data_IF_367458341699
#
_entry.id   IF_367458341699
#
_cell.length_a   1.000
_cell.length_b   1.000
_cell.length_c   1.000
_cell.angle_alpha   90.00
_cell.angle_beta   90.00
_cell.angle_gamma   90.00
#
_symmetry.space_group_name_H-M   'P 1'
#
loop_
_entity.id
_entity.type
_entity.pdbx_description
1 polymer ?
#
# COMPACT_ATOMS: atom_id res chain seq x y z
N UNK A 1 -12.72 12.95 -8.92
CA UNK A 1 -12.01 11.75 -10.16
C UNK A 1 -13.22 11.06 -9.56
N UNK A 2 -13.58 10.21 -10.07
CA UNK A 2 -14.63 8.91 -10.64
C UNK A 2 -13.88 8.30 -9.34
N UNK A 3 -14.33 7.72 -8.47
CA UNK A 3 -13.59 6.28 -7.96
C UNK A 3 -13.17 5.39 -8.64
N UNK A 4 -13.72 5.08 -9.74
CA UNK A 4 -13.60 3.99 -10.32
C UNK A 4 -12.20 4.50 -11.34
N UNK A 5 -11.90 6.18 -11.89
CA UNK A 5 -10.71 6.29 -12.36
C UNK A 5 -9.64 5.95 -11.36
N UNK A 6 -10.04 6.70 -9.91
CA UNK A 6 -8.70 6.14 -8.82
C UNK A 6 -8.71 4.58 -8.78
N UNK A 7 -9.64 4.32 -8.34
CA UNK A 7 -8.91 2.79 -9.03
C UNK A 7 -7.83 2.17 -9.43
N UNK A 8 -8.25 2.34 -10.78
CA UNK A 8 -8.17 2.34 -12.60
C UNK A 8 -6.54 2.66 -12.57
N UNK A 9 -6.64 3.67 -11.73
CA UNK A 9 -5.11 4.47 -11.55
C UNK A 9 -4.27 3.83 -10.71
N UNK A 10 -4.81 3.74 -9.57
CA UNK A 10 -4.22 2.62 -8.45
C UNK A 10 -3.97 1.29 -9.17
N UNK A 11 -4.48 0.34 -9.91
CA UNK A 11 -4.36 -0.85 -10.33
C UNK A 11 -2.86 -0.75 -11.76
N UNK A 12 -3.10 0.40 -11.93
CA UNK A 12 -2.09 0.53 -13.07
C UNK A 12 -0.95 0.82 -12.53
N UNK A 13 -0.28 1.29 -11.61
CA UNK A 13 0.47 1.82 -11.22
C UNK A 13 1.04 0.24 -10.60
N UNK A 14 0.38 -0.29 -9.89
CA UNK A 14 0.63 -1.35 -9.10
C UNK A 14 1.64 -2.79 -10.30
N UNK A 15 0.60 -2.67 -11.52
CA UNK A 15 1.10 -3.44 -12.88
C UNK A 15 2.18 -2.83 -13.58
N UNK A 16 2.58 -1.68 -13.29
CA UNK A 16 3.96 -1.03 -13.30
C UNK A 16 5.25 -1.23 -12.56
N UNK A 17 4.49 -1.62 -11.50
CA UNK A 17 5.26 -1.59 -10.40
C UNK A 17 6.04 -3.83 -10.31
N UNK A 18 4.90 -4.33 -10.66
CA UNK A 18 5.02 -5.48 -11.42
C UNK A 18 6.53 -5.74 -12.16
N UNK A 19 5.75 -4.80 -13.48
CA UNK A 19 6.77 -5.24 -14.50
C UNK A 19 7.81 -4.61 -14.26
N UNK A 20 8.23 -3.65 -13.37
CA UNK A 20 9.73 -3.41 -13.17
C UNK A 20 10.75 -4.35 -12.69
N UNK A 21 9.61 -4.93 -11.56
CA UNK A 21 10.26 -5.72 -10.61
C UNK A 21 10.66 -7.53 -11.65
N UNK A 22 9.66 -7.97 -12.48
CA UNK A 22 9.92 -8.60 -13.29
C UNK A 22 11.07 -8.35 -14.26
N UNK A 23 11.49 -7.01 -15.13
CA UNK A 23 12.07 -6.95 -15.95
C UNK A 23 13.35 -6.52 -15.37
N UNK A 24 13.76 -6.05 -13.86
CA UNK A 24 15.02 -5.96 -13.05
C UNK A 24 15.33 -7.74 -13.28
N UNK A 25 14.49 -8.92 -13.05
CA UNK A 25 14.98 -10.26 -13.01
C UNK A 25 15.07 -11.10 -13.92
N UNK A 26 14.86 -10.10 -14.93
CA UNK A 26 15.31 -11.08 -16.30
C UNK A 26 16.52 -12.09 -16.45
N UNK A 27 16.75 -12.47 -16.76
CA UNK A 27 17.78 -13.53 -17.19
C UNK A 27 17.65 -13.75 -18.90
N UNK A 28 19.18 -14.10 -19.25
CA UNK A 28 19.87 -13.98 -20.70
C UNK A 28 19.41 -15.88 -21.10
N UNK A 29 19.88 -15.85 -22.47
CA UNK A 29 19.68 -17.44 -22.75
C UNK A 29 20.30 -18.50 -22.23
N UNK A 30 21.76 -17.89 -21.14
CA UNK A 30 22.75 -18.85 -20.85
C UNK A 30 22.03 -18.84 -18.85
N UNK A 31 20.78 -18.17 -18.78
CA UNK A 31 20.37 -17.93 -17.46
C UNK A 31 20.69 -17.18 -16.07
N UNK A 32 22.09 -16.20 -17.02
CA UNK A 32 22.81 -15.28 -16.21
C UNK A 32 21.54 -14.08 -16.15
N UNK A 33 21.52 -13.38 -15.07
CA UNK A 33 21.02 -11.82 -14.58
C UNK A 33 20.92 -11.08 -15.86
N UNK A 34 20.52 -10.84 -16.45
CA UNK A 34 20.74 -9.27 -17.27
C UNK A 34 21.17 -8.04 -16.65
N UNK A 35 20.89 -8.23 -15.20
CA UNK A 35 20.66 -7.00 -14.53
C UNK A 35 21.49 -7.34 -13.07
N UNK A 36 22.94 -6.27 -13.00
CA UNK A 36 23.56 -6.89 -11.86
C UNK A 36 23.32 -6.69 -10.39
N UNK A 37 23.58 -7.19 -9.25
CA UNK A 37 22.59 -7.92 -8.33
C UNK A 37 22.13 -6.28 -7.57
N UNK A 38 22.96 -5.11 -7.60
CA UNK A 38 22.55 -4.35 -7.03
C UNK A 38 21.36 -3.83 -7.37
N UNK A 39 21.55 -3.21 -9.20
CA UNK A 39 20.43 -2.69 -9.68
C UNK A 39 18.75 -3.38 -9.64
N UNK A 40 19.04 -4.66 -9.38
CA UNK A 40 17.76 -5.96 -9.32
C UNK A 40 17.63 -4.98 -7.72
N UNK A 41 18.41 -5.18 -6.93
CA UNK A 41 17.69 -4.56 -5.55
C UNK A 41 17.09 -3.35 -5.78
N UNK A 42 18.14 -2.26 -6.20
CA UNK A 42 17.44 -0.75 -6.38
C UNK A 42 16.41 -0.62 -7.16
N UNK A 43 15.90 -1.04 -8.52
CA UNK A 43 14.75 -1.29 -9.04
C UNK A 43 13.45 -1.95 -7.96
N UNK A 44 13.76 -3.15 -7.30
CA UNK A 44 13.03 -3.74 -6.37
C UNK A 44 12.66 -2.77 -5.22
N UNK A 45 13.11 -2.45 -4.98
CA UNK A 45 12.98 -1.71 -3.37
C UNK A 45 12.19 -0.14 -4.40
N UNK A 46 12.55 0.53 -5.41
CA UNK A 46 12.32 1.78 -5.81
C UNK A 46 10.50 1.02 -6.52
N UNK A 47 10.48 0.24 -6.83
CA UNK A 47 9.05 -0.64 -7.13
C UNK A 47 8.36 -0.56 -6.03
N UNK A 48 8.43 -0.99 -5.08
CA UNK A 48 8.08 -1.53 -3.30
C UNK A 48 7.49 0.04 -2.89
N UNK A 49 8.75 1.26 -3.19
CA UNK A 49 8.12 2.39 -2.67
C UNK A 49 6.67 2.65 -3.23
N UNK A 50 7.26 3.04 -5.02
CA UNK A 50 6.20 3.15 -5.66
C UNK A 50 4.54 2.80 -5.36
N UNK A 51 4.46 1.48 -5.12
CA UNK A 51 3.37 0.68 -4.40
C UNK A 51 2.45 1.23 -3.32
N UNK A 52 3.37 1.74 -2.50
CA UNK A 52 3.35 2.52 -1.55
C UNK A 52 2.48 3.48 -1.92
N UNK A 53 3.40 4.41 -1.98
CA UNK A 53 2.84 5.86 -2.58
C UNK A 53 1.58 5.99 -3.56
N UNK A 54 1.41 4.69 -4.43
CA UNK A 54 0.03 4.99 -5.32
C UNK A 54 -1.07 4.15 -4.21
N UNK A 55 -0.86 3.36 -3.31
CA UNK A 55 -1.93 3.10 -2.39
C UNK A 55 -2.45 4.06 -1.51
N UNK A 56 -1.02 5.17 -0.88
CA UNK A 56 -1.72 6.53 -0.14
C UNK A 56 -2.26 7.80 -0.67
N UNK A 57 -2.04 7.64 -2.79
CA UNK A 57 -2.59 8.25 -3.66
C UNK A 57 -4.25 7.95 -3.65
N UNK A 58 -4.27 6.29 -3.88
CA UNK A 58 -5.55 5.94 -3.75
C UNK A 58 -6.36 6.33 -2.79
N UNK A 59 -5.75 6.25 -1.48
CA UNK A 59 -6.97 6.91 -0.23
C UNK A 59 -7.27 7.84 -0.50
N UNK A 60 -6.03 8.89 -0.52
CA UNK A 60 -6.58 10.38 0.11
C UNK A 60 -7.33 10.70 -1.50
N UNK A 61 -7.24 9.92 -2.16
CA UNK A 61 -8.25 10.43 -3.88
C UNK A 61 -9.79 10.04 -3.18
N UNK A 62 -9.89 8.63 -3.11
CA UNK A 62 -11.05 8.21 -2.33
C UNK A 62 -11.76 9.30 -1.68
N UNK A 63 -10.86 9.27 -0.40
CA UNK A 63 -11.37 10.34 0.65
C UNK A 63 -12.31 11.54 0.31
N UNK A 64 -11.73 12.31 -0.65
CA UNK A 64 -12.34 13.49 -1.19
C UNK A 64 -13.10 12.93 -2.13
N UNK A 65 -13.27 11.86 -3.06
CA UNK A 65 -14.26 11.98 -3.90
C UNK A 65 -15.47 11.53 -3.28
N UNK A 66 -15.55 10.57 -2.42
CA UNK A 66 -16.48 9.98 -0.95
C UNK A 66 -17.03 11.64 -0.26
N UNK A 67 -15.95 12.27 0.19
CA UNK A 67 -16.38 13.63 0.79
C UNK A 67 -17.72 14.53 0.10
N UNK A 68 -17.05 14.58 -1.17
CA UNK A 68 -17.52 15.10 -2.16
C UNK A 68 -19.09 15.22 -2.65
N UNK A 69 -19.49 13.59 -2.05
CA UNK A 69 -20.61 13.03 -2.27
C UNK A 69 -20.47 11.57 -3.50
N UNK A 70 -19.13 11.63 -4.46
CA UNK A 70 -19.03 10.45 -4.93
C UNK A 70 -19.73 8.76 -4.75
N UNK A 71 -20.86 8.69 -5.73
CA UNK A 71 -21.08 7.47 -5.31
C UNK A 71 -19.70 6.06 -5.23
N UNK A 72 -20.08 5.46 -4.81
CA UNK A 72 -19.14 3.61 -4.99
C UNK A 72 -19.54 3.30 -6.33
N UNK A 73 -18.69 2.47 -6.81
CA UNK A 73 -18.57 1.67 -7.81
C UNK A 73 -19.66 0.54 -7.52
N UNK A 74 -20.00 0.07 -6.67
CA UNK A 74 -21.49 -0.37 -6.53
C UNK A 74 -22.99 0.11 -6.39
N UNK A 75 -22.63 1.58 -6.77
CA UNK A 75 -23.75 3.09 -6.73
C UNK A 75 -24.31 3.23 -5.26
N UNK A 76 -23.85 2.83 -4.16
CA UNK A 76 -24.07 3.58 -3.02
C UNK A 76 -23.32 4.50 -2.66
N UNK A 77 -23.96 5.51 -1.84
CA UNK A 77 -23.17 6.82 -1.70
C UNK A 77 -23.05 6.64 -0.18
N UNK A 78 -21.32 7.05 0.17
CA UNK A 78 -21.34 6.71 1.91
C UNK A 78 -22.17 7.46 2.57
N UNK A 79 -22.80 7.44 3.71
CA UNK A 79 -23.13 8.74 4.62
C UNK A 79 -22.31 9.25 5.35
N UNK A 80 -22.13 10.54 4.73
CA UNK A 80 -20.85 11.77 4.86
C UNK A 80 -21.62 12.76 5.82
N UNK A 81 -20.41 12.84 7.15
CA UNK A 81 -21.16 14.42 7.77
C UNK A 81 -20.55 15.47 7.11
N UNK A 82 -20.08 15.53 6.17
CA UNK A 82 -19.68 16.81 5.64
C UNK A 82 -19.67 16.81 4.07
N UNK A 83 -19.56 17.94 3.48
CA UNK A 83 -20.06 18.51 2.38
C UNK A 83 -18.71 19.68 1.93
N UNK A 84 -17.65 19.45 1.58
CA UNK A 84 -16.62 20.34 0.97
C UNK A 84 -17.46 20.80 -0.27
N UNK A 85 -16.88 21.98 -0.41
CA UNK A 85 -17.62 22.96 -1.47
C UNK A 85 -16.52 22.68 -2.95
N UNK A 86 -14.93 22.26 -2.61
CA UNK A 86 -14.17 22.10 -3.82
C UNK A 86 -13.58 20.81 -3.26
N UNK A 87 -12.38 20.20 -4.27
CA UNK A 87 -12.24 18.82 -4.03
C UNK A 87 -10.75 19.79 -2.94
N UNK A 88 -10.25 21.03 -3.09
CA UNK A 88 -9.29 21.45 -2.60
C UNK A 88 -9.55 21.53 -1.09
N UNK A 89 -10.82 22.14 -0.70
CA UNK A 89 -11.57 22.04 0.30
C UNK A 89 -11.39 21.02 1.11
N UNK A 90 -11.49 20.00 0.44
CA UNK A 90 -11.92 18.58 0.94
C UNK A 90 -10.22 18.17 1.94
N UNK A 91 -9.40 18.35 0.31
CA UNK A 91 -7.57 18.33 1.07
C UNK A 91 -7.59 19.21 2.01
N UNK A 92 -8.07 20.34 2.16
CA UNK A 92 -7.25 20.93 3.04
C UNK A 92 -8.44 20.51 4.37
N UNK A 93 -9.45 20.15 4.57
CA UNK A 93 -9.93 19.30 5.81
C UNK A 93 -9.31 18.10 6.41
N UNK A 94 -8.62 17.22 5.04
CA UNK A 94 -7.82 16.30 5.77
C UNK A 94 -6.87 16.58 6.36
N UNK A 95 -6.16 17.43 6.05
CA UNK A 95 -4.74 17.80 6.39
C UNK A 95 -4.67 18.69 7.92
N UNK A 96 -6.02 19.86 8.22
CA UNK A 96 -6.27 20.40 9.18
C UNK A 96 -5.25 21.84 9.33
N UNK A 97 -4.45 21.63 9.86
CA UNK A 97 -3.40 22.39 10.21
C UNK A 97 -2.33 21.97 10.65
N UNK A 98 -1.72 21.19 9.65
CA UNK A 98 -0.79 20.66 9.14
C UNK A 98 -0.02 20.60 7.92
N UNK A 99 0.79 20.61 7.72
CA UNK A 99 1.27 21.03 6.19
C UNK A 99 1.15 20.00 5.50
N UNK A 100 0.71 18.72 5.66
CA UNK A 100 0.38 17.06 5.07
C UNK A 100 0.07 16.75 5.98
N UNK A 101 -1.05 15.44 5.36
CA UNK A 101 -1.72 14.62 6.27
C UNK A 101 -0.95 13.09 5.90
N UNK A 102 -0.48 12.14 6.54
CA UNK A 102 -0.04 11.02 6.87
C UNK A 102 -0.81 9.92 6.54
N UNK A 103 -0.92 9.74 5.56
CA UNK A 103 -2.17 8.65 4.53
C UNK A 103 -1.08 7.04 5.14
N UNK A 104 0.33 7.33 5.13
CA UNK A 104 0.81 5.95 5.87
C UNK A 104 0.08 5.54 7.12
N UNK A 105 -0.09 6.57 8.15
CA UNK A 105 -0.48 5.99 9.35
C UNK A 105 -2.18 5.87 9.33
N UNK A 106 -2.37 4.36 9.28
CA UNK A 106 -3.75 3.91 9.08
C UNK A 106 -4.55 4.07 9.97
N UNK A 107 -4.31 3.93 11.16
CA UNK A 107 -5.16 4.72 12.19
C UNK A 107 -5.40 5.75 12.45
N UNK A 108 -5.12 6.90 11.72
CA UNK A 108 -5.24 8.34 11.74
C UNK A 108 -6.12 8.00 10.71
N UNK A 109 -5.84 7.45 9.37
CA UNK A 109 -7.18 7.62 8.55
C UNK A 109 -8.31 6.49 8.80
N UNK A 110 -8.18 5.61 9.74
CA UNK A 110 -9.56 4.74 10.25
C UNK A 110 -10.36 5.97 11.19
N UNK A 111 -9.45 6.84 12.17
CA UNK A 111 -10.17 7.97 12.87
C UNK A 111 -10.73 9.03 12.15
N UNK A 112 -10.13 9.44 11.04
CA UNK A 112 -10.57 10.28 10.00
C UNK A 112 -11.79 9.68 9.45
N UNK A 113 -11.94 8.34 8.91
CA UNK A 113 -13.01 8.11 8.51
C UNK A 113 -14.28 8.08 9.38
N UNK A 114 -14.42 7.84 10.87
CA UNK A 114 -15.18 7.70 11.78
C UNK A 114 -15.66 9.28 11.75
N UNK A 115 -14.82 10.06 11.72
CA UNK A 115 -15.03 11.14 11.56
C UNK A 115 -16.02 12.05 10.35
N UNK A 116 -15.77 11.52 9.55
CA UNK A 116 -16.48 11.75 8.04
C UNK A 116 -17.41 11.11 7.20
N UNK A 117 -17.58 10.36 7.91
CA UNK A 117 -18.24 9.60 7.23
C UNK A 117 -18.80 8.59 8.72
N UNK A 118 -20.50 7.95 8.32
CA UNK A 118 -21.27 6.80 9.51
C UNK A 118 -20.48 5.74 9.60
N UNK A 119 -20.09 5.55 10.55
CA UNK A 119 -19.45 4.31 10.94
C UNK A 119 -17.70 4.40 10.22
N UNK A 120 -17.43 4.93 9.67
CA UNK A 120 -16.32 5.22 8.87
C UNK A 120 -16.60 4.58 7.27
N UNK A 121 -17.34 3.78 6.93
CA UNK A 121 -17.58 2.97 5.83
C UNK A 121 -17.27 4.11 5.07
N UNK A 122 -16.86 3.53 3.55
CA UNK A 122 -16.28 2.10 3.17
C UNK A 122 -14.34 1.96 3.67
N UNK A 123 -14.27 2.92 4.26
CA UNK A 123 -12.81 2.23 5.12
C UNK A 123 -12.52 1.98 6.21
N UNK A 124 -13.23 2.01 7.57
CA UNK A 124 -12.92 1.53 8.89
C UNK A 124 -13.09 0.23 8.38
N UNK A 125 -13.93 -0.67 7.62
CA UNK A 125 -14.51 -1.90 8.03
C UNK A 125 -13.27 -2.52 7.09
N UNK A 126 -12.80 -2.01 5.74
CA UNK A 126 -11.73 -2.72 4.83
C UNK A 126 -10.42 -2.59 5.78
N UNK A 127 -10.23 -1.03 6.01
CA UNK A 127 -8.50 -0.99 6.91
C UNK A 127 -8.42 -1.89 8.07
N UNK A 128 -9.54 -1.84 8.77
CA UNK A 128 -9.23 -2.81 10.26
C UNK A 128 -8.97 -4.08 9.48
N UNK A 129 -9.72 -4.98 8.42
CA UNK A 129 -9.60 -6.03 8.17
C UNK A 129 -7.96 -6.09 7.76
N UNK A 130 -6.73 -5.53 7.20
CA UNK A 130 -5.96 -5.62 7.15
C UNK A 130 -5.00 -4.94 7.81
N UNK A 131 -5.39 -4.64 8.88
CA UNK A 131 -4.57 -3.77 9.82
C UNK A 131 -2.65 -4.37 10.54
N UNK A 132 -3.12 -5.60 10.29
CA UNK A 132 -1.70 -6.10 10.33
C UNK A 132 -0.97 -5.88 9.08
N UNK A 133 -1.33 -5.95 7.92
CA UNK A 133 -0.23 -5.85 6.74
C UNK A 133 0.16 -4.56 6.51
N UNK A 134 -0.68 -3.35 6.86
CA UNK A 134 -0.29 -2.33 6.57
C UNK A 134 0.49 -1.90 7.70
N UNK A 135 0.74 -2.33 9.03
CA UNK A 135 1.49 -2.01 9.70
C UNK A 135 2.86 -3.05 9.58
N UNK A 136 2.92 -4.06 8.54
CA UNK A 136 4.10 -4.83 8.13
C UNK A 136 4.87 -3.80 6.86
N UNK A 137 3.68 -3.57 5.39
CA UNK A 137 3.92 -2.56 4.45
C UNK A 137 5.17 -1.12 5.23
N UNK A 138 4.28 -0.81 6.57
CA UNK A 138 4.76 1.00 7.11
C UNK A 138 6.38 0.30 7.81
N UNK A 139 6.43 -0.86 7.98
CA UNK A 139 8.13 -1.44 8.58
C UNK A 139 8.78 -1.29 7.45
N UNK A 140 8.43 -2.30 6.00
CA UNK A 140 9.23 -2.04 5.45
C UNK A 140 9.69 -1.23 4.39
N UNK A 141 8.31 0.02 4.67
CA UNK A 141 8.90 1.53 3.90
C UNK A 141 10.11 2.23 4.75
N UNK A 142 9.34 2.38 5.69
CA UNK A 142 10.91 3.01 6.98
C UNK A 142 12.06 1.97 6.64
N UNK A 143 12.17 1.05 6.48
CA UNK A 143 13.18 0.30 6.46
C UNK A 143 14.00 0.44 4.67
N UNK A 144 13.41 0.68 3.99
CA UNK A 144 13.64 1.27 2.77
C UNK A 144 14.16 2.67 2.36
N UNK A 145 13.90 3.95 3.74
CA UNK A 145 14.33 5.16 3.50
C UNK A 145 15.51 5.27 4.23
N UNK A 146 15.50 4.33 5.11
CA UNK A 146 16.24 4.66 6.72
C UNK A 146 16.69 3.17 7.38
N UNK A 147 17.94 2.81 7.06
CA UNK A 147 18.35 1.89 7.58
C UNK A 147 19.33 2.11 8.37
N UNK A 148 18.24 2.50 9.87
CA UNK A 148 18.82 2.36 11.04
C UNK A 148 18.81 1.71 12.11
N UNK A 149 19.33 1.13 13.33
CA UNK A 149 19.60 0.19 14.29
C UNK A 149 18.16 -0.10 14.84
N UNK A 150 16.84 0.44 14.31
CA UNK A 150 15.64 0.63 14.53
C UNK A 150 15.00 -0.08 13.95
N UNK A 151 14.99 0.51 12.89
CA UNK A 151 14.90 -0.19 11.37
C UNK A 151 14.84 -1.59 11.24
N UNK A 152 16.31 -1.53 11.32
CA UNK A 152 16.66 -2.72 11.17
C UNK A 152 15.94 -3.89 12.21
N UNK A 153 16.08 -4.12 13.30
CA UNK A 153 15.17 -4.64 13.94
C UNK A 153 13.75 -4.44 13.75
N UNK A 154 13.43 -3.81 13.70
CA UNK A 154 12.11 -4.18 13.17
C UNK A 154 11.55 -4.91 12.18
N UNK A 155 12.61 -4.80 11.14
CA UNK A 155 12.04 -5.51 9.80
C UNK A 155 12.87 -7.01 9.59
N UNK A 156 13.99 -7.30 10.75
CA UNK A 156 13.98 -8.54 11.12
C UNK A 156 13.44 -9.29 11.80
N UNK A 157 12.24 -8.54 12.98
CA UNK A 157 11.31 -8.91 14.07
C UNK A 157 10.03 -9.42 12.81
N UNK A 158 10.08 -8.58 11.98
CA UNK A 158 9.11 -8.85 10.91
C UNK A 158 9.05 -10.18 9.75
N UNK A 159 10.30 -9.57 9.45
CA UNK A 159 10.61 -11.37 8.28
C UNK A 159 11.06 -12.45 9.30
N UNK A 160 11.25 -12.46 10.43
CA UNK A 160 11.20 -13.69 11.62
C UNK A 160 9.50 -14.20 11.88
N UNK A 161 8.93 -13.08 11.52
CA UNK A 161 7.22 -13.67 11.64
C UNK A 161 6.99 -14.03 10.44
N UNK A 162 7.39 -13.54 9.31
CA UNK A 162 6.62 -14.00 8.05
C UNK A 162 7.16 -15.06 7.35
N UNK A 163 8.60 -15.41 8.14
CA UNK A 163 9.77 -16.65 7.67
C UNK A 163 9.61 -18.12 8.81
N UNK A 164 8.72 -17.40 9.63
CA UNK A 164 8.55 -18.45 11.23
C UNK A 164 10.36 -18.99 11.58
N UNK A 165 11.08 -18.28 10.77
CA UNK A 165 12.79 -18.62 11.84
C UNK A 165 13.71 -16.92 11.77
N UNK A 166 14.25 -16.78 12.40
CA UNK A 166 15.36 -15.62 12.88
C UNK A 166 15.92 -15.27 11.57
N UNK A 167 15.77 -14.17 11.05
CA UNK A 167 16.53 -13.58 9.65
C UNK A 167 17.08 -12.37 10.04
N UNK A 168 18.19 -12.56 10.72
CA UNK A 168 19.50 -11.34 11.26
C UNK A 168 20.27 -11.05 9.87
N UNK A 169 20.07 -9.40 10.21
CA UNK A 169 20.94 -8.97 9.09
C UNK A 169 19.70 -9.13 7.48
N UNK A 170 18.96 -9.47 7.62
CA UNK A 170 17.95 -9.49 6.25
C UNK A 170 17.61 -8.02 5.51
N UNK A 171 18.06 -8.19 4.28
CA UNK A 171 17.62 -5.85 3.37
C UNK A 171 15.89 -6.63 3.27
N UNK A 172 15.46 -5.48 2.97
CA UNK A 172 14.70 -5.33 2.45
C UNK A 172 14.28 -6.20 0.97
N UNK A 173 15.27 -5.82 0.07
CA UNK A 173 15.34 -6.55 -1.33
C UNK A 173 15.06 -8.26 -0.98
N UNK A 174 15.56 -8.90 -0.19
CA UNK A 174 15.53 -10.44 0.31
C UNK A 174 14.56 -10.42 0.83
N UNK A 175 13.59 -9.58 1.66
CA UNK A 175 12.72 -10.17 2.47
C UNK A 175 11.42 -10.04 0.87
N UNK A 176 11.41 -8.70 -0.04
CA UNK A 176 10.64 -8.68 -1.33
C UNK A 176 10.31 -9.95 -2.17
N UNK A 177 11.58 -10.53 -2.13
CA UNK A 177 11.72 -11.42 -3.34
C UNK A 177 11.21 -12.65 -2.91
N UNK A 178 11.47 -13.27 -1.20
CA UNK A 178 11.13 -14.14 -0.86
C UNK A 178 10.28 -15.01 -0.87
N UNK A 179 10.15 -16.31 -1.17
CA UNK A 179 8.39 -16.82 -1.14
C UNK A 179 7.94 -16.56 0.48
N UNK A 180 6.65 -16.48 -0.30
CA UNK A 180 5.85 -16.54 1.46
C UNK A 180 5.49 -17.49 1.96
N UNK A 181 5.80 -17.92 3.07
CA UNK A 181 5.83 -19.42 3.72
C UNK A 181 4.21 -19.39 3.65
N UNK A 182 3.17 -18.13 3.93
CA UNK A 182 1.80 -18.42 4.99
C UNK A 182 1.00 -18.67 3.59
N UNK A 183 1.54 -18.26 2.19
CA UNK A 183 0.50 -18.28 1.14
C UNK A 183 0.80 -19.96 0.41
N UNK A 184 -0.13 -20.78 0.83
CA UNK A 184 -0.42 -22.09 0.25
C UNK A 184 -0.16 -22.57 -1.55
N UNK A 185 0.76 -23.16 -1.81
CA UNK A 185 0.57 -24.01 -3.23
C UNK A 185 1.06 -22.45 -4.57
N UNK A 186 0.96 -21.45 -4.14
CA UNK A 186 2.09 -20.23 -4.59
C UNK A 186 2.85 -20.16 -4.66
N UNK A 187 4.29 -19.92 -5.67
CA UNK A 187 5.38 -19.43 -5.33
C UNK A 187 5.31 -17.65 -5.07
N UNK A 188 4.24 -17.29 -4.51
CA UNK A 188 4.07 -16.01 -4.54
C UNK A 188 5.36 -15.69 -3.39
N UNK A 189 6.17 -14.33 -4.53
CA UNK A 189 6.57 -13.37 -3.07
C UNK A 189 6.05 -12.88 -2.17
N UNK A 190 6.36 -12.15 -0.60
CA UNK A 190 6.20 -11.21 0.02
C UNK A 190 5.68 -10.15 -0.60
N UNK A 191 6.56 -9.77 -1.61
CA UNK A 191 5.59 -8.39 -2.30
C UNK A 191 4.54 -8.74 -2.92
N UNK A 192 4.38 -9.82 -4.00
CA UNK A 192 3.21 -10.06 -4.60
C UNK A 192 1.93 -10.06 -3.21
N UNK A 193 2.45 -10.57 -2.50
CA UNK A 193 1.53 -11.49 -1.33
C UNK A 193 0.75 -10.07 -0.91
N UNK A 194 1.89 -9.06 -0.32
CA UNK A 194 1.14 -7.38 0.08
C UNK A 194 0.48 -6.80 -1.08
N UNK A 195 0.85 -6.70 -2.40
CA UNK A 195 0.27 -5.95 -3.34
C UNK A 195 -1.17 -6.87 -3.12
N UNK A 196 -1.73 -7.96 -3.73
CA UNK A 196 -2.69 -8.32 -3.55
C UNK A 196 -3.82 -7.85 -2.58
N UNK A 197 -3.27 -7.77 -1.22
CA UNK A 197 -4.58 -7.81 -0.11
C UNK A 197 -4.48 -6.21 -0.39
N UNK A 198 -3.61 -5.30 -0.89
CA UNK A 198 -3.66 -4.07 -1.32
C UNK A 198 -4.42 -3.92 -2.25
N UNK A 199 -5.07 -4.21 -3.42
CA UNK A 199 -6.06 -4.61 -4.40
C UNK A 199 -7.33 -4.88 -4.23
N UNK A 200 -7.55 -6.01 -3.04
CA UNK A 200 -8.24 -6.44 -2.77
C UNK A 200 -8.92 -5.36 -1.78
N UNK A 201 -7.93 -4.67 -0.98
CA UNK A 201 -8.83 -3.84 -0.12
C UNK A 201 -8.81 -2.24 -0.91
N UNK A 202 -8.15 -1.83 -2.11
CA UNK A 202 -8.94 -0.72 -2.96
C UNK A 202 -10.41 -1.39 -3.28
N UNK A 203 -9.98 -2.51 -4.14
CA UNK A 203 -11.48 -2.58 -4.79
C UNK A 203 -12.67 -2.65 -3.74
N UNK A 204 -12.39 -3.28 -2.29
CA UNK A 204 -13.84 -3.25 -1.43
C UNK A 204 -13.93 -1.77 -1.04
N UNK A 205 -13.07 -1.20 -1.27
CA UNK A 205 -13.24 0.94 -0.29
C UNK A 205 -13.92 0.96 -1.70
N UNK A 206 -13.55 0.83 -3.04
CA UNK A 206 -14.18 1.16 -4.27
C UNK A 206 -15.25 0.83 -4.59
N UNK A 207 -15.87 -0.56 -4.27
CA UNK A 207 -17.12 -1.02 -4.28
C UNK A 207 -18.17 -0.51 -3.11
N UNK A 208 -17.61 -0.31 -1.93
CA UNK A 208 -18.60 0.46 -0.80
C UNK A 208 -18.62 -0.87 -0.14
#
# INVERSE_FOLDING_TARGET
MPITQSLAGFQASLAQCDSLIANAHRTDAAGANIFPQRDREQITVAAFLNLFIAWEEFIEAAFGDFMMGEATVGGNQPVKFVSPPTRDHSTGMVIHTHRFFDFAHHDNVRKLASLYFQGGYPFEPTLSSITAELQDLKTIRNSCAHMSSSTRRALESLAGRIMAQPQPGIGVYQLLIAVDPRVPGNNTTVYAAYRDKLIAAATSIAQG
#
